data_IF_573685231397
#
_entry.id   IF_573685231397
#
_cell.length_a   1.000
_cell.length_b   1.000
_cell.length_c   1.000
_cell.angle_alpha   90.00
_cell.angle_beta   90.00
_cell.angle_gamma   90.00
#
_symmetry.space_group_name_H-M   'P 1'
#
loop_
_entity.id
_entity.type
_entity.pdbx_description
1 polymer ?
#
# COMPACT_ATOMS: atom_id res chain seq x y z
N UNK A 1 -26.16 -6.43 -10.19
CA UNK A 1 -25.03 -5.59 -10.11
C UNK A 1 -24.82 -4.15 -9.90
N UNK A 2 -24.10 -3.57 -9.10
CA UNK A 2 -23.98 -2.37 -9.28
C UNK A 2 -22.96 -1.81 -10.11
N UNK A 3 -23.48 -0.86 -11.29
CA UNK A 3 -22.67 -0.41 -12.23
C UNK A 3 -22.56 1.12 -12.35
N UNK A 4 -21.47 1.61 -13.00
CA UNK A 4 -21.11 2.85 -12.99
C UNK A 4 -22.00 3.31 -14.12
N UNK A 5 -23.09 3.02 -14.85
CA UNK A 5 -23.95 3.60 -15.44
C UNK A 5 -24.95 3.78 -14.76
N UNK A 6 -26.01 3.46 -13.52
CA UNK A 6 -27.02 3.55 -12.94
C UNK A 6 -26.49 5.58 -11.81
N UNK A 7 -25.09 5.74 -12.50
CA UNK A 7 -24.61 6.83 -11.66
C UNK A 7 -24.43 7.64 -12.87
N UNK A 8 -24.29 8.74 -11.74
CA UNK A 8 -23.79 10.36 -13.11
C UNK A 8 -21.79 10.43 -12.45
N UNK A 9 -21.39 11.02 -13.49
CA UNK A 9 -19.98 11.32 -13.18
C UNK A 9 -19.45 12.29 -11.99
N UNK A 10 -20.69 13.37 -11.64
CA UNK A 10 -20.48 14.21 -10.58
C UNK A 10 -21.33 14.01 -9.20
N UNK A 11 -21.27 12.74 -9.40
CA UNK A 11 -21.47 11.42 -7.58
C UNK A 11 -20.07 11.05 -6.99
N UNK A 12 -19.30 11.46 -8.32
CA UNK A 12 -18.06 10.59 -8.17
C UNK A 12 -16.59 11.80 -7.90
N UNK A 13 -16.38 11.76 -6.38
CA UNK A 13 -15.24 12.62 -5.43
C UNK A 13 -13.87 11.92 -5.46
N UNK A 14 -13.06 13.01 -5.90
CA UNK A 14 -11.52 12.47 -5.97
C UNK A 14 -11.34 12.26 -4.15
N UNK A 15 -10.46 10.79 -4.19
CA UNK A 15 -9.99 10.97 -2.52
C UNK A 15 -8.86 10.40 -2.64
N UNK A 16 -7.92 10.16 -3.61
CA UNK A 16 -6.81 9.74 -3.85
C UNK A 16 -6.01 9.01 -5.07
N UNK A 17 -4.70 8.90 -5.16
CA UNK A 17 -4.35 8.61 -5.96
C UNK A 17 -2.91 7.61 -5.70
N UNK A 18 -2.30 6.50 -6.56
CA UNK A 18 -1.07 5.88 -6.79
C UNK A 18 -0.43 6.13 -7.83
N UNK A 19 0.89 5.53 -8.47
CA UNK A 19 1.09 5.85 -9.47
C UNK A 19 0.45 5.33 -10.85
N UNK A 20 0.03 4.17 -10.92
CA UNK A 20 -1.11 3.63 -11.66
C UNK A 20 -1.99 3.77 -11.78
N UNK A 21 -2.84 4.19 -10.39
CA UNK A 21 -4.41 4.48 -10.43
C UNK A 21 -4.69 5.39 -9.46
N UNK A 22 -6.06 6.17 -9.81
CA UNK A 22 -6.81 6.64 -9.39
C UNK A 22 -7.97 6.26 -8.68
N UNK A 23 -8.57 6.78 -7.54
CA UNK A 23 -9.53 6.23 -6.63
C UNK A 23 -10.65 7.69 -6.28
N UNK A 24 -11.86 7.64 -6.75
CA UNK A 24 -12.64 8.23 -6.68
C UNK A 24 -14.30 8.09 -5.22
N UNK A 25 -14.51 8.12 -4.55
CA UNK A 25 -15.53 7.71 -3.54
C UNK A 25 -16.95 8.37 -4.21
N UNK A 26 -18.02 7.41 -3.99
CA UNK A 26 -19.88 7.68 -4.86
C UNK A 26 -20.21 8.74 -2.90
N UNK A 27 -20.78 9.55 -3.26
CA UNK A 27 -21.07 10.50 -2.61
C UNK A 27 -22.52 11.11 -2.48
N UNK A 28 -23.13 9.99 -3.02
CA UNK A 28 -24.83 10.14 -2.95
C UNK A 28 -25.49 9.43 -1.87
N UNK A 29 -26.82 9.68 -1.10
CA UNK A 29 -26.90 8.29 -0.66
C UNK A 29 -28.13 7.42 -0.94
N UNK A 30 -28.25 7.94 -2.51
CA UNK A 30 -28.87 7.00 -3.20
C UNK A 30 -28.12 5.68 -3.95
N UNK A 31 -29.04 4.04 -3.98
CA UNK A 31 -28.66 3.12 -4.65
C UNK A 31 -27.44 2.29 -4.06
N UNK A 32 -27.68 1.13 -4.90
CA UNK A 32 -26.07 -0.26 -4.26
C UNK A 32 -24.71 0.46 -4.41
N UNK A 33 -24.69 2.16 -4.44
CA UNK A 33 -23.02 2.70 -4.40
C UNK A 33 -22.93 3.43 -3.60
N UNK A 34 -23.68 3.36 -2.12
CA UNK A 34 -23.78 4.22 -1.12
C UNK A 34 -22.00 3.43 -0.33
N UNK A 35 -21.37 4.03 0.08
CA UNK A 35 -20.09 3.36 1.28
C UNK A 35 -18.69 2.75 -0.36
N UNK A 36 -19.34 2.71 -1.42
CA UNK A 36 -18.51 2.71 -2.46
C UNK A 36 -17.20 3.51 -3.13
N UNK A 37 -16.17 2.80 -3.59
CA UNK A 37 -15.41 3.85 -4.28
C UNK A 37 -15.33 3.06 -5.71
N UNK A 38 -14.57 3.80 -6.82
CA UNK A 38 -13.98 3.03 -7.61
C UNK A 38 -12.84 3.78 -8.36
N UNK A 39 -12.30 2.64 -8.31
CA UNK A 39 -10.51 2.59 -8.84
C UNK A 39 -10.52 2.77 -10.34
N UNK A 40 -10.06 3.21 -10.78
CA UNK A 40 -9.57 3.75 -12.59
C UNK A 40 -8.44 3.61 -12.46
N UNK A 41 -7.53 2.96 -13.74
CA UNK A 41 -6.33 3.54 -14.68
C UNK A 41 -6.12 4.43 -15.07
N UNK A 42 -5.00 4.95 -15.00
CA UNK A 42 -4.32 6.21 -15.22
C UNK A 42 -3.29 5.73 -16.49
N UNK A 43 -3.36 6.57 -18.03
CA UNK A 43 -2.61 6.80 -18.99
C UNK A 43 -1.21 7.27 -18.20
N UNK A 44 -0.11 5.99 -18.29
CA UNK A 44 1.57 6.16 -17.77
C UNK A 44 2.10 5.85 -19.14
N UNK A 45 3.18 6.99 -19.71
CA UNK A 45 3.90 6.85 -20.62
C UNK A 45 4.73 5.66 -20.88
N UNK A 46 5.19 4.80 -20.03
CA UNK A 46 5.17 3.36 -19.94
C UNK A 46 4.46 2.26 -20.44
N UNK A 47 4.82 1.74 -21.33
CA UNK A 47 3.98 0.55 -22.49
C UNK A 47 3.04 -0.43 -21.23
N UNK A 48 2.10 -0.78 -22.30
CA UNK A 48 0.62 -1.62 -21.38
C UNK A 48 1.99 -3.32 -22.08
N UNK A 49 2.87 -3.80 -21.19
CA UNK A 49 3.22 -5.38 -20.58
C UNK A 49 1.94 -5.85 -20.25
N UNK A 50 1.18 -7.06 -20.82
CA UNK A 50 0.60 -7.81 -20.33
C UNK A 50 0.32 -7.89 -18.51
N UNK A 51 -0.15 -6.91 -17.97
CA UNK A 51 -0.50 -6.88 -16.34
C UNK A 51 -1.46 -8.06 -16.22
N UNK A 52 -1.17 -8.82 -15.64
CA UNK A 52 -2.15 -9.21 -14.69
C UNK A 52 -3.18 -8.75 -13.73
N UNK A 53 -4.36 -8.73 -14.10
CA UNK A 53 -5.46 -7.54 -13.17
C UNK A 53 -5.67 -7.66 -12.07
N UNK A 54 -5.51 -6.43 -11.30
CA UNK A 54 -5.85 -6.53 -9.93
C UNK A 54 -6.64 -7.34 -9.44
N UNK A 55 -8.03 -7.98 -9.89
CA UNK A 55 -8.85 -8.92 -9.56
C UNK A 55 -8.23 -10.13 -9.86
N UNK A 56 -7.57 -10.51 -10.94
CA UNK A 56 -6.81 -11.67 -11.05
C UNK A 56 -5.92 -12.08 -10.27
N UNK A 57 -4.93 -10.91 -9.57
CA UNK A 57 -3.94 -11.41 -8.69
C UNK A 57 -4.49 -11.38 -7.06
N UNK A 58 -5.70 -10.68 -6.87
CA UNK A 58 -6.70 -11.02 -5.61
C UNK A 58 -7.10 -12.84 -5.69
N UNK A 59 -7.57 -12.71 -6.75
CA UNK A 59 -8.44 -14.60 -6.68
C UNK A 59 -7.94 -15.23 -7.16
N UNK A 60 -6.81 -15.27 -7.52
CA UNK A 60 -6.03 -16.34 -7.68
C UNK A 60 -4.38 -16.54 -6.98
N UNK A 61 -4.35 -15.66 -6.62
CA UNK A 61 -3.09 -15.32 -5.79
C UNK A 61 -3.10 -14.88 -4.65
N UNK A 62 -3.18 -13.57 -4.38
CA UNK A 62 -3.28 -13.24 -2.82
C UNK A 62 -4.93 -14.25 -2.06
N UNK A 63 -5.27 -14.28 -2.18
CA UNK A 63 -6.66 -15.04 -1.62
C UNK A 63 -6.40 -16.46 -1.10
N UNK A 64 -4.90 -17.14 -1.38
CA UNK A 64 -4.36 -17.98 -1.00
C UNK A 64 -3.65 -18.20 -0.09
N UNK A 65 -3.09 -16.63 -0.11
CA UNK A 65 -1.85 -16.22 0.78
C UNK A 65 -2.68 -15.62 2.04
N UNK A 66 -3.41 -14.70 2.16
CA UNK A 66 -4.19 -14.25 2.78
C UNK A 66 -5.38 -14.89 3.30
N UNK A 67 -6.08 -14.55 4.32
CA UNK A 67 -7.46 -14.87 4.69
C UNK A 67 -8.30 -14.11 3.96
N UNK A 68 -9.40 -14.65 3.09
CA UNK A 68 -9.95 -13.53 2.37
C UNK A 68 -10.91 -12.41 3.25
N UNK A 69 -11.56 -12.36 4.19
CA UNK A 69 -11.79 -11.53 5.12
C UNK A 69 -10.96 -10.65 5.67
N UNK A 70 -9.74 -10.56 5.14
CA UNK A 70 -8.65 -9.37 5.01
C UNK A 70 -8.35 -8.70 3.84
N UNK A 71 -9.31 -9.20 2.62
CA UNK A 71 -8.96 -8.98 1.63
C UNK A 71 -10.52 -7.54 1.28
N UNK A 72 -10.34 -6.84 0.28
CA UNK A 72 -11.24 -5.71 -0.46
C UNK A 72 -11.81 -6.72 -1.16
N UNK A 73 -13.64 -6.64 -1.28
CA UNK A 73 -14.09 -7.37 -1.73
C UNK A 73 -13.85 -6.69 -3.68
N UNK A 74 -13.29 -6.84 -4.57
CA UNK A 74 -13.33 -6.13 -5.40
C UNK A 74 -14.75 -6.74 -6.68
N UNK A 75 -15.53 -5.64 -7.52
CA UNK A 75 -15.95 -5.82 -8.18
C UNK A 75 -15.36 -5.26 -9.83
N UNK A 76 -15.41 -6.09 -10.81
CA UNK A 76 -14.89 -5.69 -11.85
C UNK A 76 -16.57 -4.94 -12.72
N UNK A 77 -16.03 -3.62 -13.46
CA UNK A 77 -16.74 -3.11 -14.38
C UNK A 77 -16.20 -2.84 -15.57
N UNK A 78 -17.34 -3.34 -16.39
CA UNK A 78 -17.12 -3.29 -17.94
C UNK A 78 -17.82 -1.65 -18.32
N UNK A 79 -16.57 -1.08 -19.34
CA UNK A 79 -16.20 0.25 -19.06
C UNK A 79 -16.71 0.39 -20.73
N UNK A 80 -16.28 -0.83 -21.60
CA UNK A 80 -16.46 -0.53 -23.61
C UNK A 80 -17.43 0.36 -23.78
N UNK A 81 -18.67 0.36 -23.12
CA UNK A 81 -19.89 2.03 -23.66
C UNK A 81 -19.79 2.07 -23.05
N UNK A 82 -18.80 2.89 -22.26
CA UNK A 82 -19.13 4.01 -21.28
C UNK A 82 -17.84 5.13 -21.02
N UNK A 83 -16.90 5.18 -22.48
CA UNK A 83 -16.25 6.20 -22.70
C UNK A 83 -16.60 7.68 -22.40
N UNK A 84 -17.61 8.25 -23.10
CA UNK A 84 -18.04 10.04 -22.55
C UNK A 84 -18.42 10.09 -20.97
N UNK A 85 -18.69 9.15 -20.32
CA UNK A 85 -19.68 9.23 -19.33
C UNK A 85 -17.63 9.20 -18.41
N UNK A 86 -17.01 8.43 -18.60
CA UNK A 86 -15.48 8.27 -18.11
C UNK A 86 -14.58 9.95 -18.57
N UNK A 87 -15.04 10.00 -19.83
CA UNK A 87 -14.30 11.50 -20.02
C UNK A 87 -15.15 12.65 -18.93
N UNK A 88 -16.37 12.62 -18.70
CA UNK A 88 -17.02 13.62 -17.84
C UNK A 88 -16.55 13.51 -16.66
N UNK A 89 -16.29 12.06 -15.92
CA UNK A 89 -15.67 11.97 -14.85
C UNK A 89 -14.67 12.58 -14.77
N UNK A 90 -13.58 12.66 -15.76
CA UNK A 90 -12.35 12.62 -15.86
C UNK A 90 -12.18 14.40 -15.70
N UNK A 91 -13.00 15.31 -16.41
CA UNK A 91 -12.85 16.51 -16.62
C UNK A 91 -13.58 17.14 -15.41
N UNK A 92 -14.43 16.49 -14.47
CA UNK A 92 -14.86 16.67 -12.84
C UNK A 92 -13.83 16.39 -12.35
N UNK A 93 -12.99 15.48 -12.20
CA UNK A 93 -11.54 15.11 -10.88
C UNK A 93 -10.64 15.56 -11.36
N UNK A 94 -10.37 15.25 -12.47
CA UNK A 94 -8.52 16.28 -12.70
C UNK A 94 -8.06 17.37 -12.50
N UNK A 95 -9.13 18.37 -12.13
CA UNK A 95 -8.68 19.40 -11.10
C UNK A 95 -8.71 19.58 -9.77
N UNK A 96 -9.28 18.68 -9.28
CA UNK A 96 -8.96 18.23 -7.43
C UNK A 96 -7.60 17.45 -7.67
N UNK A 97 -6.99 17.25 -8.41
CA UNK A 97 -5.61 16.18 -7.94
C UNK A 97 -4.60 16.63 -8.38
N UNK A 98 -3.64 16.71 -7.45
CA UNK A 98 -2.10 17.36 -6.97
C UNK A 98 -1.48 17.46 -7.87
N UNK A 99 -1.46 18.86 -7.98
CA UNK A 99 -0.46 19.63 -9.34
C UNK A 99 0.67 18.83 -9.71
N UNK A 100 1.43 17.93 -8.69
CA UNK A 100 2.73 17.42 -8.75
C UNK A 100 2.21 16.06 -9.54
N UNK A 101 1.21 15.58 -9.41
CA UNK A 101 0.50 14.30 -9.98
C UNK A 101 0.00 14.61 -11.28
N UNK A 102 -0.32 15.59 -11.65
CA UNK A 102 -0.54 16.01 -13.17
C UNK A 102 0.45 16.31 -13.91
N UNK A 103 1.08 17.03 -13.74
CA UNK A 103 2.33 17.87 -14.21
C UNK A 103 3.05 16.99 -14.14
N UNK A 104 3.41 15.63 -14.00
CA UNK A 104 4.03 13.79 -14.74
C UNK A 104 3.45 14.00 -15.58
N UNK A 105 2.23 13.87 -16.22
CA UNK A 105 1.90 13.48 -17.60
C UNK A 105 0.92 12.45 -17.69
N UNK A 106 0.49 12.12 -15.92
CA UNK A 106 -0.27 11.24 -15.70
C UNK A 106 -2.23 11.33 -15.99
N UNK A 107 -2.99 10.80 -16.56
CA UNK A 107 -4.30 11.16 -16.70
C UNK A 107 -4.85 10.15 -16.50
N UNK A 108 -5.80 10.11 -16.11
CA UNK A 108 -7.59 8.93 -16.00
C UNK A 108 -7.53 8.83 -17.64
N UNK A 109 -6.83 6.97 -17.78
CA UNK A 109 -7.60 6.23 -18.94
C UNK A 109 -8.73 6.49 -19.27
N UNK A 110 -9.12 6.90 -20.06
CA UNK A 110 -10.30 7.63 -20.94
C UNK A 110 -10.98 6.17 -21.72
N UNK A 111 -9.94 5.62 -22.29
CA UNK A 111 -9.91 4.38 -22.86
C UNK A 111 -9.70 2.74 -21.93
N UNK A 112 -10.00 2.60 -21.21
CA UNK A 112 -9.70 1.70 -20.40
C UNK A 112 -10.88 0.84 -20.27
N UNK A 113 -10.61 -0.41 -20.35
CA UNK A 113 -11.87 -1.43 -20.77
C UNK A 113 -12.43 -1.87 -19.18
N UNK A 114 -11.88 -1.68 -18.47
CA UNK A 114 -12.42 -2.34 -16.68
C UNK A 114 -12.04 -1.10 -15.84
N UNK A 115 -12.96 -1.08 -14.95
CA UNK A 115 -12.95 -0.19 -13.66
C UNK A 115 -12.77 -1.23 -12.34
N UNK A 116 -12.14 -0.55 -11.27
CA UNK A 116 -13.30 -1.94 -10.00
C UNK A 116 -13.73 -1.09 -9.17
N UNK A 117 -15.44 -1.25 -8.40
CA UNK A 117 -16.10 -1.14 -7.68
C UNK A 117 -14.82 -1.77 -6.31
N UNK A 118 -15.02 -0.89 -5.02
CA UNK A 118 -14.45 -1.52 -3.76
C UNK A 118 -15.28 -0.73 -2.71
N UNK A 119 -15.21 -1.51 -1.37
CA UNK A 119 -15.43 -0.36 -0.58
C UNK A 119 -14.62 0.24 0.09
N UNK A 120 -15.35 1.54 0.42
CA UNK A 120 -14.78 2.95 1.14
C UNK A 120 -14.61 2.66 2.13
N UNK A 121 -13.86 2.43 2.95
CA UNK A 121 -12.99 1.75 3.98
C UNK A 121 -12.82 3.20 4.61
N UNK A 122 -13.05 4.60 4.47
CA UNK A 122 -13.00 5.86 5.10
C UNK A 122 -14.66 6.65 4.86
N UNK A 123 -15.72 5.60 4.47
CA UNK A 123 -16.90 6.30 4.39
C UNK A 123 -17.58 6.43 5.79
N UNK A 124 -17.96 7.61 5.54
CA UNK A 124 -18.50 8.18 7.37
C UNK A 124 -20.29 7.68 6.52
N UNK A 125 -20.92 6.61 7.79
CA UNK A 125 -22.41 6.95 7.71
C UNK A 125 -23.06 7.75 8.27
N UNK A 126 -24.42 8.12 8.22
CA UNK A 126 -24.90 9.48 9.00
C UNK A 126 -25.06 9.02 10.36
N UNK A 127 -24.91 8.24 11.15
CA UNK A 127 -25.46 7.57 12.66
C UNK A 127 -24.32 6.89 13.05
N UNK A 128 -22.88 7.02 12.22
CA UNK A 128 -21.78 6.12 12.79
C UNK A 128 -20.58 7.03 12.85
N UNK A 129 -19.57 7.55 14.14
CA UNK A 129 -18.50 7.76 14.03
C UNK A 129 -17.34 7.04 13.83
N UNK A 130 -16.74 6.85 12.33
CA UNK A 130 -15.58 5.99 12.27
C UNK A 130 -14.30 6.75 11.77
N UNK A 131 -13.16 6.12 12.75
CA UNK A 131 -11.61 6.44 12.25
C UNK A 131 -11.54 5.51 11.48
N UNK A 132 -10.90 5.71 10.57
CA UNK A 132 -9.96 4.57 9.61
C UNK A 132 -8.28 5.04 9.87
N UNK A 133 -7.64 4.05 9.74
CA UNK A 133 -6.34 3.96 9.92
C UNK A 133 -5.63 3.47 8.45
N UNK A 134 -4.42 4.23 7.85
CA UNK A 134 -4.09 3.27 6.78
C UNK A 134 -2.38 3.20 7.59
N UNK A 135 -2.27 2.52 7.34
CA UNK A 135 -0.49 2.39 8.11
C UNK A 135 0.35 1.29 6.70
N UNK A 136 1.02 1.67 6.67
CA UNK A 136 2.13 1.02 5.07
C UNK A 136 3.39 0.92 6.40
N UNK A 137 3.31 -0.94 6.24
CA UNK A 137 4.12 -1.31 7.57
C UNK A 137 5.64 -1.66 6.70
N UNK A 138 5.71 -1.67 5.92
CA UNK A 138 7.11 -1.72 4.89
C UNK A 138 7.61 -3.03 5.16
N UNK A 139 8.91 -3.29 5.58
CA UNK A 139 9.62 -4.42 5.56
C UNK A 139 9.69 -5.51 6.51
N UNK A 140 8.91 -6.49 6.96
CA UNK A 140 9.26 -6.85 8.40
C UNK A 140 10.32 -8.19 8.81
N UNK A 141 11.58 -8.47 7.73
CA UNK A 141 12.66 -9.46 7.89
C UNK A 141 13.82 -8.82 7.06
N UNK A 142 14.69 -9.36 8.17
CA UNK A 142 16.30 -8.69 7.29
C UNK A 142 16.48 -9.98 6.54
N UNK A 143 17.25 -10.09 5.51
CA UNK A 143 18.32 -10.95 4.73
C UNK A 143 18.86 -12.18 5.78
N UNK A 144 17.77 -13.04 4.95
CA UNK A 144 18.15 -14.95 6.18
C UNK A 144 19.49 -15.13 5.63
N UNK A 145 19.65 -15.41 4.11
CA UNK A 145 20.88 -16.03 3.44
C UNK A 145 22.11 -14.83 3.57
N UNK A 146 22.66 -14.82 4.11
CA UNK A 146 23.72 -13.99 4.10
C UNK A 146 25.11 -13.83 3.35
N UNK A 147 24.84 -15.19 3.10
CA UNK A 147 26.67 -15.78 2.52
C UNK A 147 25.99 -15.42 1.48
N UNK A 148 24.94 -14.92 0.92
CA UNK A 148 24.36 -14.74 -0.98
C UNK A 148 24.29 -12.95 -1.04
N UNK A 149 25.01 -12.60 0.24
CA UNK A 149 24.80 -10.82 0.08
C UNK A 149 26.05 -10.67 -0.44
N UNK A 150 26.50 -9.65 -1.10
CA UNK A 150 27.58 -8.90 -1.42
C UNK A 150 28.27 -8.31 -0.07
N UNK A 151 30.00 -8.90 0.42
CA UNK A 151 30.28 -8.72 1.60
C UNK A 151 30.57 -7.03 1.84
N UNK A 152 30.43 -5.71 1.19
CA UNK A 152 29.91 -4.94 0.85
C UNK A 152 28.63 -4.38 2.10
N UNK A 153 27.66 -4.69 1.41
CA UNK A 153 26.99 -4.60 1.78
C UNK A 153 25.98 -5.30 3.09
N UNK A 154 26.41 -6.89 3.21
CA UNK A 154 25.91 -7.76 4.16
C UNK A 154 26.08 -6.98 5.91
N UNK A 155 27.14 -6.13 5.73
CA UNK A 155 27.03 -5.81 7.23
C UNK A 155 25.83 -4.56 7.73
N UNK A 156 25.57 -4.24 6.79
CA UNK A 156 24.37 -3.03 7.02
C UNK A 156 23.61 -3.77 6.91
N UNK A 157 22.97 -4.44 6.11
CA UNK A 157 21.87 -5.45 5.70
C UNK A 157 21.39 -6.49 7.05
N UNK A 158 22.65 -7.22 7.29
CA UNK A 158 22.32 -8.21 8.62
C UNK A 158 22.01 -7.15 10.09
N UNK A 159 21.97 -5.85 9.99
CA UNK A 159 21.79 -4.95 11.60
C UNK A 159 20.95 -4.28 11.32
N UNK A 160 20.68 -3.38 10.00
CA UNK A 160 19.98 -2.12 9.93
C UNK A 160 18.12 -3.15 8.86
N UNK A 161 16.76 -2.75 9.14
CA UNK A 161 16.12 -2.86 8.44
C UNK A 161 15.89 -2.08 7.16
N UNK A 162 15.09 -2.26 5.91
CA UNK A 162 15.46 -1.51 4.40
C UNK A 162 14.67 -0.46 5.06
N UNK A 163 13.58 0.07 5.97
CA UNK A 163 13.18 1.35 6.26
C UNK A 163 13.97 2.36 6.76
N UNK A 164 14.83 1.51 7.53
CA UNK A 164 15.95 2.49 8.04
C UNK A 164 16.56 2.91 7.25
N UNK A 165 17.69 1.98 6.67
CA UNK A 165 18.58 2.61 5.48
C UNK A 165 17.78 3.14 4.08
N UNK A 166 16.47 3.34 4.41
CA UNK A 166 16.28 3.88 2.94
C UNK A 166 16.02 5.22 3.61
N UNK A 167 15.34 5.72 4.64
CA UNK A 167 15.13 7.29 4.71
C UNK A 167 16.57 7.83 5.54
N UNK A 168 17.36 7.07 6.51
CA UNK A 168 18.59 7.77 6.21
C UNK A 168 19.46 8.14 5.13
N UNK A 169 19.51 7.30 4.13
CA UNK A 169 19.78 7.91 2.89
C UNK A 169 19.20 8.77 2.29
N UNK A 170 17.97 9.11 2.47
CA UNK A 170 17.01 10.50 1.85
C UNK A 170 16.57 11.75 2.57
N UNK A 171 17.65 11.37 4.00
CA UNK A 171 17.86 12.69 5.18
C UNK A 171 18.48 13.26 4.48
N UNK A 172 19.42 13.64 3.37
CA UNK A 172 20.00 14.23 2.61
C UNK A 172 21.48 15.04 3.75
N UNK A 173 21.39 15.66 4.96
CA UNK A 173 22.20 16.32 5.79
C UNK A 173 22.57 15.72 6.97
N UNK A 174 22.15 14.61 7.70
CA UNK A 174 22.52 13.47 8.17
C UNK A 174 22.02 12.60 8.74
N UNK A 175 22.22 11.12 7.71
CA UNK A 175 21.72 10.12 8.21
C UNK A 175 21.84 9.86 9.59
N UNK A 176 23.32 9.62 10.38
CA UNK A 176 23.40 9.88 11.92
C UNK A 176 22.00 10.25 12.78
N UNK A 177 22.00 11.69 12.82
CA UNK A 177 20.10 12.12 13.32
C UNK A 177 18.91 11.32 13.27
N UNK A 178 19.25 10.92 11.91
CA UNK A 178 17.88 10.10 11.75
C UNK A 178 17.94 8.76 12.46
N UNK A 179 19.21 7.87 12.40
CA UNK A 179 19.58 6.91 13.32
C UNK A 179 19.36 7.01 14.84
N UNK A 180 19.93 8.28 15.61
CA UNK A 180 19.21 8.31 16.73
C UNK A 180 18.19 8.73 17.26
N UNK A 181 17.69 9.44 16.40
CA UNK A 181 16.17 10.07 17.01
C UNK A 181 15.28 8.78 17.69
N UNK A 182 14.93 9.52 19.04
CA UNK A 182 13.95 8.33 19.66
C UNK A 182 12.73 8.50 19.32
N UNK A 183 12.19 8.96 18.11
CA UNK A 183 10.84 9.08 17.23
C UNK A 183 11.37 7.75 16.43
N UNK A 184 12.24 7.51 15.86
CA UNK A 184 12.46 6.75 14.80
C UNK A 184 11.45 5.43 14.29
N UNK A 185 10.32 5.30 13.36
CA UNK A 185 10.12 4.42 13.20
C UNK A 185 10.96 3.45 12.29
N UNK A 186 10.74 2.07 13.36
CA UNK A 186 11.44 0.62 12.58
C UNK A 186 10.64 -0.42 12.64
N UNK A 187 10.50 -0.61 11.22
CA UNK A 187 9.39 -1.43 10.25
C UNK A 187 9.67 -2.95 11.66
N UNK A 188 10.67 -3.63 11.56
CA UNK A 188 10.97 -4.46 12.53
C UNK A 188 9.97 -4.74 13.90
N UNK A 189 10.59 -3.22 14.42
CA UNK A 189 9.99 -3.54 16.04
C UNK A 189 8.08 -3.77 15.41
N UNK A 190 7.81 -3.16 14.40
CA UNK A 190 6.12 -3.07 14.10
C UNK A 190 5.64 -4.76 13.99
N UNK A 191 6.89 -5.65 13.46
CA UNK A 191 6.56 -6.64 13.10
C UNK A 191 6.96 -8.16 14.35
N UNK A 192 7.13 -7.40 15.51
CA UNK A 192 8.10 -8.46 16.69
C UNK A 192 7.00 -8.07 18.07
N UNK A 193 7.17 -8.27 18.73
CA UNK A 193 6.59 -8.59 20.29
C UNK A 193 4.92 -7.30 20.67
N UNK A 194 4.25 -8.06 20.85
CA UNK A 194 3.03 -6.41 21.36
C UNK A 194 3.93 -5.87 22.19
N UNK A 195 4.76 -5.32 22.62
CA UNK A 195 4.90 -4.43 23.10
C UNK A 195 6.30 -3.48 22.26
N UNK A 196 6.93 -4.47 21.62
CA UNK A 196 7.47 -3.54 20.51
C UNK A 196 6.28 -2.37 19.01
N UNK A 197 5.17 -3.54 19.18
CA UNK A 197 4.34 -3.16 18.16
C UNK A 197 3.90 -2.07 18.56
N UNK A 198 3.97 -2.01 20.01
CA UNK A 198 3.14 -0.42 20.72
C UNK A 198 3.94 0.29 20.63
N UNK A 199 5.44 -0.18 20.74
CA UNK A 199 6.09 1.52 20.39
C UNK A 199 6.26 1.68 19.49
N UNK A 200 6.31 0.81 18.39
CA UNK A 200 6.84 1.03 16.92
C UNK A 200 5.13 2.15 16.40
N UNK A 201 4.43 1.67 16.75
CA UNK A 201 3.07 2.55 16.63
C UNK A 201 3.12 3.75 17.12
N UNK A 202 3.67 4.28 18.36
CA UNK A 202 3.68 5.17 18.84
C UNK A 202 5.01 6.16 18.54
N UNK A 203 5.91 5.81 17.58
CA UNK A 203 7.03 6.54 16.80
C UNK A 203 6.31 6.65 15.60
N UNK A 204 5.38 5.98 15.19
CA UNK A 204 4.92 6.04 13.64
C UNK A 204 3.83 7.67 13.82
N UNK A 205 3.07 7.69 14.85
CA UNK A 205 2.26 8.33 15.40
C UNK A 205 3.09 9.91 15.20
N UNK A 206 4.33 10.03 16.51
CA UNK A 206 5.15 11.47 16.40
C UNK A 206 5.59 11.54 15.23
N UNK A 207 5.84 10.68 14.20
CA UNK A 207 6.72 11.23 13.43
C UNK A 207 5.57 11.58 12.27
N UNK A 208 4.28 11.13 11.99
CA UNK A 208 2.86 11.43 11.41
C UNK A 208 2.79 12.81 12.22
N UNK A 209 2.74 13.31 13.29
CA UNK A 209 2.46 14.49 13.81
C UNK A 209 3.40 15.48 13.75
N UNK A 210 4.72 14.73 13.56
CA UNK A 210 6.14 15.85 13.35
C UNK A 210 6.23 16.13 12.27
N UNK A 211 5.48 15.51 11.08
CA UNK A 211 5.35 16.24 9.66
C UNK A 211 4.65 17.23 9.36
N UNK A 212 3.89 17.89 9.95
CA UNK A 212 3.14 19.07 9.42
C UNK A 212 4.16 20.09 9.71
N UNK A 213 5.46 20.75 10.21
CA UNK A 213 6.25 21.22 9.91
C UNK A 213 7.16 21.51 8.82
N UNK A 214 7.14 20.59 8.26
CA UNK A 214 8.29 20.62 6.79
C UNK A 214 7.45 21.55 5.60
N UNK A 215 7.87 21.99 5.40
CA UNK A 215 7.62 23.13 4.65
C UNK A 215 8.91 22.54 3.69
N UNK A 216 8.71 21.40 2.51
CA UNK A 216 9.21 20.79 1.53
C UNK A 216 9.63 20.08 2.10
N UNK A 217 9.96 18.74 2.53
CA UNK A 217 10.01 17.40 2.77
C UNK A 217 9.11 16.40 2.25
N UNK A 218 8.93 15.35 2.14
CA UNK A 218 7.98 14.66 1.89
C UNK A 218 7.38 14.09 2.56
N UNK A 219 6.03 14.36 2.82
CA UNK A 219 5.15 13.65 4.08
C UNK A 219 5.06 12.10 4.35
N UNK A 220 5.85 11.97 5.62
CA UNK A 220 5.77 10.51 5.64
C UNK A 220 4.55 9.90 5.35
N UNK A 221 4.62 8.73 4.30
CA UNK A 221 3.42 8.32 3.47
C UNK A 221 2.92 6.73 4.56
N UNK A 222 3.55 6.47 5.39
CA UNK A 222 3.75 5.39 6.74
C UNK A 222 2.33 5.04 7.54
N UNK A 223 1.63 6.44 7.64
CA UNK A 223 0.74 6.67 8.33
C UNK A 223 -0.33 7.57 7.97
N UNK A 224 -1.61 7.50 7.83
CA UNK A 224 -2.64 8.53 7.55
C UNK A 224 -3.86 8.05 8.21
N UNK A 225 -4.66 8.68 8.84
CA UNK A 225 -5.35 8.65 9.79
C UNK A 225 -6.79 9.85 9.31
N UNK A 226 -7.91 8.83 9.21
CA UNK A 226 -9.12 9.09 8.35
C UNK A 226 -9.97 9.44 9.31
N UNK A 227 -10.54 10.77 9.61
CA UNK A 227 -12.23 10.96 9.66
C UNK A 227 -13.09 11.46 9.30
N UNK A 228 -14.41 10.92 9.42
CA UNK A 228 -15.72 11.57 8.55
C UNK A 228 -15.63 11.36 7.03
N UNK A 229 -14.49 10.25 6.76
CA UNK A 229 -14.14 10.53 4.85
C UNK A 229 -12.98 11.04 4.81
N UNK A 230 -12.27 12.26 5.53
CA UNK A 230 -11.64 13.52 5.07
C UNK A 230 -10.12 12.67 6.01
N UNK A 231 -8.97 13.01 5.12
CA UNK A 231 -7.45 13.20 5.96
C UNK A 231 -7.93 13.87 6.73
N UNK A 232 -7.12 13.48 8.07
CA UNK A 232 -6.63 14.27 8.88
C UNK A 232 -5.45 15.14 8.56
N UNK A 233 -5.30 16.49 8.99
CA UNK A 233 -3.69 17.27 9.51
C UNK A 233 -3.80 16.88 10.82
N UNK A 234 -2.27 16.55 10.92
CA UNK A 234 -1.66 16.13 11.80
C UNK A 234 -1.15 16.93 12.87
N UNK A 235 -1.58 18.75 12.42
CA UNK A 235 -1.04 19.56 13.21
C UNK A 235 -2.18 20.04 13.45
N UNK A 236 -3.22 19.61 13.31
CA UNK A 236 -4.60 19.89 13.95
C UNK A 236 -5.41 19.14 14.81
N UNK A 237 -4.87 17.98 15.21
CA UNK A 237 -5.05 17.10 16.54
C UNK A 237 -3.87 16.48 17.52
N UNK A 238 -4.10 16.74 18.34
CA UNK A 238 -3.61 15.40 19.12
C UNK A 238 -4.14 14.17 19.91
N UNK A 239 -3.10 12.93 19.13
CA UNK A 239 -3.52 11.66 18.89
C UNK A 239 -3.62 10.90 20.34
N UNK A 240 -4.61 11.03 21.30
CA UNK A 240 -4.97 10.00 22.29
C UNK A 240 -4.07 8.82 22.75
N UNK A 241 -3.23 8.44 23.71
CA UNK A 241 -2.29 7.76 23.56
C UNK A 241 -3.14 6.07 23.72
N UNK A 242 -4.63 6.17 24.28
CA UNK A 242 -5.82 4.73 23.99
C UNK A 242 -5.66 4.52 22.94
N UNK A 243 -5.99 5.61 21.54
CA UNK A 243 -5.81 4.85 20.38
C UNK A 243 -4.64 4.17 19.58
N UNK A 244 -3.62 4.84 20.14
CA UNK A 244 -2.11 3.94 19.98
C UNK A 244 -2.49 2.28 20.80
N UNK A 245 -3.27 2.28 21.94
CA UNK A 245 -3.42 1.03 22.62
C UNK A 245 -4.45 -0.08 21.49
N UNK A 246 -5.19 0.81 21.48
CA UNK A 246 -6.23 0.17 20.04
C UNK A 246 -5.76 -0.56 19.08
N UNK A 247 -4.91 0.35 18.75
CA UNK A 247 -4.48 0.11 17.37
C UNK A 247 -3.37 -1.23 17.46
N UNK A 248 -2.74 -1.21 18.54
CA UNK A 248 -1.64 -2.53 18.73
C UNK A 248 -2.62 -3.38 19.16
N UNK A 249 -3.45 -3.29 19.91
CA UNK A 249 -4.59 -4.69 20.30
C UNK A 249 -4.94 -5.17 18.65
N UNK A 250 -5.88 -4.51 18.01
CA UNK A 250 -6.63 -4.76 16.73
C UNK A 250 -5.55 -5.66 15.95
N UNK A 251 -3.92 -4.80 15.75
CA UNK A 251 -2.89 -5.39 15.22
C UNK A 251 -2.60 -6.72 15.47
N UNK A 252 -2.37 -6.73 17.04
CA UNK A 252 -1.79 -8.25 17.78
C UNK A 252 -2.88 -9.25 17.19
N UNK A 253 -4.26 -9.24 17.37
CA UNK A 253 -5.52 -10.08 17.72
C UNK A 253 -5.70 -10.14 16.40
N UNK A 254 -5.72 -9.47 15.20
CA UNK A 254 -5.71 -9.96 13.63
C UNK A 254 -4.90 -11.10 12.87
N UNK A 255 -3.80 -11.03 13.73
CA UNK A 255 -2.32 -11.54 13.31
C UNK A 255 -2.05 -11.36 11.88
N UNK A 256 -2.58 -10.12 11.25
CA UNK A 256 -2.39 -9.89 9.63
C UNK A 256 -0.43 -9.60 9.50
N UNK A 257 -0.12 -8.86 10.67
CA UNK A 257 1.49 -8.65 10.81
C UNK A 257 1.99 -9.78 10.05
N UNK A 258 1.87 -11.06 11.20
CA UNK A 258 2.42 -12.13 11.17
C UNK A 258 2.55 -12.28 9.68
N UNK A 259 1.30 -12.82 9.05
CA UNK A 259 0.61 -13.38 7.93
C UNK A 259 1.95 -12.34 6.97
N UNK A 260 1.70 -11.29 6.88
CA UNK A 260 2.50 -10.11 6.36
C UNK A 260 3.72 -10.91 5.89
N UNK A 261 4.55 -10.75 7.66
CA UNK A 261 5.86 -11.42 7.72
C UNK A 261 6.30 -12.67 6.89
N UNK A 262 5.38 -13.76 7.41
CA UNK A 262 5.93 -14.60 6.63
C UNK A 262 5.49 -14.60 4.97
N UNK A 263 4.96 -14.17 4.45
CA UNK A 263 4.56 -14.02 3.09
C UNK A 263 5.56 -13.00 2.58
N UNK A 264 6.32 -12.05 3.00
CA UNK A 264 7.08 -11.36 2.68
C UNK A 264 9.02 -12.10 2.71
N UNK A 265 8.76 -13.17 3.99
CA UNK A 265 10.13 -13.97 4.00
C UNK A 265 9.84 -15.13 3.25
N UNK A 266 8.80 -16.00 2.53
CA UNK A 266 8.76 -16.86 1.90
C UNK A 266 9.25 -16.09 0.38
N UNK A 267 8.72 -14.95 0.01
CA UNK A 267 8.75 -14.89 -1.52
C UNK A 267 9.61 -14.07 -1.70
N UNK A 268 10.54 -13.54 -0.65
CA UNK A 268 12.02 -12.95 -0.83
C UNK A 268 13.39 -14.16 -0.41
N UNK A 269 13.47 -15.10 -0.09
CA UNK A 269 14.36 -15.78 0.89
C UNK A 269 15.98 -15.93 0.38
N UNK A 270 16.03 -15.15 -0.57
CA UNK A 270 17.23 -14.94 -1.29
C UNK A 270 18.01 -13.66 -1.26
N UNK A 271 16.89 -12.73 -0.81
CA UNK A 271 17.07 -11.08 -1.10
C UNK A 271 17.70 -10.61 -2.94
N UNK A 272 17.47 -9.38 -2.88
CA UNK A 272 17.66 -9.24 -4.42
C UNK A 272 19.13 -9.39 -4.78
N UNK A 273 20.32 -9.81 -3.99
CA UNK A 273 21.51 -9.83 -4.30
C UNK A 273 21.40 -11.15 -4.84
N UNK A 274 20.72 -11.84 -3.83
CA UNK A 274 20.49 -13.71 -4.11
C UNK A 274 20.59 -14.06 -5.34
N UNK A 275 19.04 -13.16 -5.69
CA UNK A 275 18.95 -13.61 -7.04
C UNK A 275 19.44 -13.04 -8.39
N UNK A 276 20.15 -11.55 -8.53
CA UNK A 276 21.11 -11.38 -9.32
C UNK A 276 21.96 -12.79 -9.54
N UNK A 277 22.56 -13.28 -8.91
CA UNK A 277 23.80 -13.79 -8.81
C UNK A 277 23.11 -15.37 -9.37
N UNK A 278 21.83 -16.14 -8.79
CA UNK A 278 21.46 -16.56 -9.67
C UNK A 278 21.04 -16.42 -11.26
N UNK A 279 20.43 -14.59 -11.59
CA UNK A 279 20.12 -14.72 -12.96
C UNK A 279 21.12 -14.61 -14.06
N UNK A 280 22.44 -14.19 -13.24
CA UNK A 280 23.61 -13.78 -13.95
C UNK A 280 24.69 -15.48 -14.06
N UNK A 281 24.19 -17.12 -13.48
CA UNK A 281 24.93 -17.74 -13.91
C UNK A 281 24.59 -18.01 -15.26
N UNK A 282 25.66 -18.94 -15.85
CA UNK A 282 25.31 -19.18 -17.25
C UNK A 282 24.70 -20.34 -17.29
N UNK A 283 23.39 -20.67 -18.28
CA UNK A 283 22.67 -21.88 -17.93
C UNK A 283 23.07 -22.93 -17.88
N UNK A 284 23.20 -23.72 -16.32
CA UNK A 284 23.72 -25.10 -16.16
C UNK A 284 23.02 -26.15 -16.97
N UNK A 285 24.19 -26.90 -17.65
CA UNK A 285 23.69 -27.75 -18.84
C UNK A 285 23.46 -29.17 -18.01
N UNK A 286 24.08 -29.29 -16.64
CA UNK A 286 24.16 -30.40 -15.91
C UNK A 286 22.64 -30.45 -14.50
N UNK A 287 22.41 -29.47 -14.27
CA UNK A 287 20.88 -29.71 -13.54
C UNK A 287 19.24 -30.09 -14.66
N UNK A 288 18.92 -31.22 -14.45
CA UNK A 288 17.87 -31.60 -14.29
C UNK A 288 17.00 -30.47 -13.84
N UNK A 289 16.46 -29.62 -14.56
CA UNK A 289 15.13 -28.63 -14.28
C UNK A 289 14.26 -29.76 -12.92
N UNK A 290 14.82 -29.42 -11.99
CA UNK A 290 13.88 -29.43 -10.47
C UNK A 290 13.19 -28.18 -10.48
N UNK A 291 12.24 -27.95 -11.50
CA UNK A 291 11.24 -27.12 -11.27
C UNK A 291 11.27 -26.42 -10.13
N UNK A 292 11.80 -25.57 -9.40
CA UNK A 292 11.81 -25.25 -8.64
C UNK A 292 10.06 -24.19 -8.04
N UNK A 293 9.10 -24.12 -9.04
CA UNK A 293 8.54 -23.98 -9.32
C UNK A 293 6.94 -25.15 -9.55
N UNK A 294 7.96 -26.32 -9.67
CA UNK A 294 7.11 -27.53 -10.15
C UNK A 294 6.13 -28.60 -9.01
N UNK A 295 7.00 -28.16 -7.52
CA UNK A 295 5.86 -27.85 -6.56
C UNK A 295 5.16 -27.37 -5.87
N UNK A 296 3.65 -27.65 -5.79
CA UNK A 296 2.88 -26.40 -5.19
C UNK A 296 3.62 -25.74 -3.80
N UNK A 297 3.12 -24.79 -4.13
CA UNK A 297 3.27 -23.77 -2.77
C UNK A 297 2.65 -24.66 -1.69
N UNK A 298 3.00 -25.53 -0.97
CA UNK A 298 2.12 -26.21 0.10
C UNK A 298 2.21 -25.05 1.15
N UNK A 299 0.90 -24.20 1.78
CA UNK A 299 0.85 -23.54 2.36
C UNK A 299 0.19 -23.72 3.57
N UNK A 300 0.24 -24.92 3.71
CA UNK A 300 -0.84 -25.68 4.81
C UNK A 300 0.53 -26.18 5.86
N UNK A 301 1.87 -25.87 5.61
CA UNK A 301 3.20 -26.25 6.58
C UNK A 301 3.70 -25.16 6.95
#
# INVERSE_FOLDING_TARGET
>A
MAGIQSSHPAHWEYIGEGAANLIAAYTRETQSLVGKSLRLSKTTQQEQQQRISAIDLQTHILSHLIDPKYLLEYTQVDLEDSVEWIKELAAHIEPYRPDSKRTGGSQIDVHAKHAIIMDNLTYHPPHQEIISIEIKPKWANLPSRLELLDPITREIKKEYCRTCVYRAIRSKSNSKEYYTSANRFCALQLFDTSDHLRHALDRLVSEWQGSSSSSGGHVHNNLKIFHRGGVVDPSSVQIDPKLIDVMAQVLDQSNVLQTIKEIQSKLDPIDIEGLFKEFNQPPNTNKQEEDLFSSPIDLND
#
